data_IF_188127665923
#
_entry.id   IF_188127665923
#
_cell.length_a   1.000
_cell.length_b   1.000
_cell.length_c   1.000
_cell.angle_alpha   90.00
_cell.angle_beta   90.00
_cell.angle_gamma   90.00
#
_symmetry.space_group_name_H-M   'P 1'
#
loop_
_entity.id
_entity.type
_entity.pdbx_description
1 polymer ?
#
# COMPACT_ATOMS: atom_id res chain seq x y z
N UNK A 1 -9.37 20.69 3.02
CA UNK A 1 -7.75 20.55 2.82
C UNK A 1 -7.63 20.86 1.22
N UNK A 2 -8.28 21.81 0.58
CA UNK A 2 -8.04 22.03 -1.09
C UNK A 2 -6.16 22.23 -1.44
N UNK A 3 -5.42 21.49 -1.41
CA UNK A 3 -4.70 21.40 -1.82
C UNK A 3 -4.26 20.70 -3.45
N UNK A 4 -5.02 20.27 -3.72
CA UNK A 4 -5.22 19.24 -5.06
C UNK A 4 -4.59 19.97 -6.32
N UNK A 5 -4.75 21.30 -6.87
CA UNK A 5 -4.07 22.30 -7.45
C UNK A 5 -2.47 22.58 -7.25
N UNK A 6 -2.40 23.15 -6.14
CA UNK A 6 -1.12 23.55 -5.69
C UNK A 6 -0.29 22.31 -5.56
N UNK A 7 -0.49 20.79 -5.12
CA UNK A 7 0.55 20.07 -5.31
C UNK A 7 0.93 19.46 -6.34
N UNK A 8 0.17 19.99 -7.91
CA UNK A 8 0.46 19.56 -8.92
C UNK A 8 1.37 20.61 -9.26
N UNK A 9 1.30 21.68 -9.48
CA UNK A 9 1.80 23.18 -9.62
C UNK A 9 2.86 23.62 -9.01
N UNK A 10 2.95 23.32 -7.51
CA UNK A 10 4.16 23.46 -6.57
C UNK A 10 5.16 22.65 -6.03
N UNK A 11 6.65 23.10 -6.54
CA UNK A 11 7.18 21.28 -5.93
C UNK A 11 7.53 21.37 -4.70
N UNK A 12 7.55 22.10 -4.34
CA UNK A 12 7.93 22.60 -2.65
C UNK A 12 7.33 21.96 -1.72
N UNK A 13 5.07 22.30 -2.24
CA UNK A 13 4.34 21.93 -1.22
C UNK A 13 4.75 20.30 -1.90
N UNK A 14 4.59 19.36 -2.63
CA UNK A 14 4.84 18.29 -3.05
C UNK A 14 5.73 17.70 -2.51
N UNK A 15 6.32 18.44 -2.28
CA UNK A 15 7.98 17.53 -1.50
C UNK A 15 7.39 17.49 -0.02
N UNK A 16 7.26 18.73 0.71
CA UNK A 16 6.87 18.49 1.97
C UNK A 16 5.62 17.45 2.29
N UNK A 17 4.68 17.62 1.34
CA UNK A 17 3.41 16.41 1.54
C UNK A 17 4.40 15.28 1.02
N UNK A 18 5.30 14.85 0.39
CA UNK A 18 5.88 13.72 0.31
C UNK A 18 6.82 13.21 1.48
N UNK A 19 7.32 14.48 2.06
CA UNK A 19 8.27 14.46 3.31
C UNK A 19 7.59 13.64 4.56
N UNK A 20 6.15 14.20 4.46
CA UNK A 20 4.99 13.87 5.86
C UNK A 20 4.23 12.42 5.38
N UNK A 21 4.38 12.20 4.55
CA UNK A 21 3.73 10.80 3.69
C UNK A 21 5.09 10.13 4.05
N UNK A 22 6.30 10.24 4.10
CA UNK A 22 7.51 9.21 4.44
C UNK A 22 7.41 8.64 5.76
N UNK A 23 7.08 9.86 6.82
CA UNK A 23 7.25 9.39 8.44
C UNK A 23 6.89 8.08 8.71
N UNK A 24 5.91 7.51 8.37
CA UNK A 24 5.26 6.32 8.70
C UNK A 24 6.43 5.26 8.49
N UNK A 25 7.45 5.23 7.24
CA UNK A 25 8.47 4.64 6.98
C UNK A 25 9.74 4.89 7.70
N UNK A 26 9.92 5.70 8.87
CA UNK A 26 11.18 6.11 9.11
C UNK A 26 11.29 5.13 10.76
N UNK A 27 12.03 4.79 11.78
CA UNK A 27 12.49 4.50 12.63
C UNK A 27 11.91 5.33 13.79
N UNK A 28 10.94 4.65 14.92
CA UNK A 28 10.68 5.80 15.39
C UNK A 28 11.09 6.64 16.39
N UNK A 29 12.15 6.28 16.53
CA UNK A 29 13.75 7.04 17.24
C UNK A 29 14.28 8.20 16.16
N UNK A 30 13.85 8.26 15.28
CA UNK A 30 13.90 9.81 14.30
C UNK A 30 12.99 10.85 13.63
N UNK A 31 11.60 10.38 13.85
CA UNK A 31 10.44 10.88 14.07
C UNK A 31 10.66 12.64 14.06
N UNK A 32 10.86 12.35 15.65
CA UNK A 32 10.95 13.60 16.11
C UNK A 32 12.13 14.70 15.13
N UNK A 33 13.36 13.86 15.33
CA UNK A 33 14.45 14.81 14.12
C UNK A 33 13.89 14.84 12.80
N UNK A 34 13.28 14.04 12.15
CA UNK A 34 12.91 14.48 10.65
C UNK A 34 11.46 14.99 10.70
N UNK A 35 10.82 15.27 11.38
CA UNK A 35 9.94 16.32 11.49
C UNK A 35 10.27 18.16 12.02
N UNK A 36 11.55 17.89 12.87
CA UNK A 36 12.19 19.41 12.68
C UNK A 36 12.75 19.89 11.34
N UNK A 37 13.51 18.69 10.94
CA UNK A 37 13.90 18.83 9.51
C UNK A 37 12.72 19.89 8.67
N UNK A 38 11.57 18.73 8.97
CA UNK A 38 10.62 19.08 7.29
C UNK A 38 9.79 20.73 8.13
N UNK A 39 10.22 20.65 9.07
CA UNK A 39 9.07 21.72 9.36
C UNK A 39 9.74 23.53 9.43
N UNK A 40 11.14 23.09 9.60
CA UNK A 40 11.75 24.12 8.76
C UNK A 40 11.67 24.37 6.97
N UNK A 41 11.60 23.47 6.81
CA UNK A 41 11.41 23.54 5.52
C UNK A 41 9.53 24.20 4.82
N UNK A 42 9.10 23.70 5.94
CA UNK A 42 7.40 23.89 5.46
C UNK A 42 7.10 25.24 5.92
N UNK A 43 7.81 25.73 6.98
CA UNK A 43 7.57 27.06 8.01
C UNK A 43 7.51 28.16 6.54
N UNK A 44 8.22 28.04 5.60
CA UNK A 44 8.44 29.23 4.60
C UNK A 44 6.71 29.67 3.39
N UNK A 45 6.23 28.16 3.81
CA UNK A 45 4.70 28.45 2.81
C UNK A 45 3.55 28.44 3.93
N UNK A 46 3.06 29.34 3.51
CA UNK A 46 1.71 29.42 4.35
C UNK A 46 0.29 29.00 3.84
N UNK A 47 0.52 27.92 3.12
CA UNK A 47 -0.58 27.59 2.39
C UNK A 47 -0.75 26.29 2.79
N UNK A 48 0.50 25.90 3.70
CA UNK A 48 0.97 24.47 4.58
C UNK A 48 0.03 24.20 5.39
N UNK A 49 0.36 25.71 6.76
CA UNK A 49 -0.11 25.62 7.73
C UNK A 49 -1.51 24.81 8.26
N UNK A 50 -2.31 24.93 7.85
CA UNK A 50 -3.81 24.04 8.11
C UNK A 50 -3.81 22.44 8.07
N UNK A 51 -2.49 22.14 7.05
CA UNK A 51 -2.29 21.04 6.36
C UNK A 51 -1.82 20.20 7.56
N UNK A 52 -0.42 21.04 7.87
CA UNK A 52 0.53 20.52 9.26
C UNK A 52 -0.29 20.18 10.58
N UNK A 53 -0.81 21.57 10.49
CA UNK A 53 -1.87 21.68 11.78
C UNK A 53 -2.58 20.66 11.95
N UNK A 54 -3.48 20.22 11.03
CA UNK A 54 -4.41 18.88 11.29
C UNK A 54 -3.36 17.88 11.27
N UNK A 55 -2.37 17.36 10.45
CA UNK A 55 -1.39 16.13 10.44
C UNK A 55 -1.08 15.91 11.97
N UNK A 56 -0.12 17.55 12.66
CA UNK A 56 0.14 17.51 13.46
C UNK A 56 -1.10 16.74 15.27
N UNK A 57 -2.24 17.35 14.74
CA UNK A 57 -3.72 17.09 15.71
C UNK A 57 -3.62 15.59 15.87
N UNK A 58 -3.75 15.18 14.29
CA UNK A 58 -4.51 13.73 14.04
C UNK A 58 -3.31 12.86 13.98
N UNK A 59 -1.95 12.68 14.11
CA UNK A 59 -1.18 11.73 13.80
C UNK A 59 -0.05 12.13 14.96
N UNK A 60 0.29 13.11 15.42
CA UNK A 60 1.07 13.00 16.15
C UNK A 60 1.10 13.17 18.08
N UNK A 61 0.10 14.12 17.92
CA UNK A 61 -0.90 13.95 19.36
C UNK A 61 -1.96 13.43 19.63
N UNK A 62 -2.26 12.71 19.07
CA UNK A 62 -3.90 12.21 18.64
C UNK A 62 -3.39 10.74 19.42
N UNK A 63 -4.06 11.01 21.61
CA UNK A 63 -3.68 9.92 22.40
C UNK A 63 -4.53 8.53 21.66
N UNK A 64 -5.15 8.55 20.51
CA UNK A 64 -5.59 6.95 20.34
C UNK A 64 -5.67 7.09 18.68
N UNK A 65 -4.37 7.91 18.35
CA UNK A 65 -3.84 7.33 16.89
C UNK A 65 -2.48 7.45 17.35
N UNK A 66 -1.52 6.78 18.09
CA UNK A 66 -0.39 6.60 19.08
C UNK A 66 0.60 6.58 17.71
N UNK A 67 2.13 7.20 17.44
CA UNK A 67 3.20 6.66 16.49
C UNK A 67 3.07 5.04 16.25
N UNK A 68 2.94 4.42 17.14
CA UNK A 68 3.52 3.63 17.34
C UNK A 68 2.29 2.38 16.30
N UNK A 69 1.04 3.15 15.58
CA UNK A 69 0.01 2.10 15.14
C UNK A 69 -0.33 3.06 13.87
N UNK A 70 0.37 4.15 13.70
CA UNK A 70 0.15 4.17 12.10
C UNK A 70 1.91 4.35 11.31
N UNK A 71 2.61 3.97 12.01
CA UNK A 71 4.24 4.22 12.03
C UNK A 71 4.32 2.15 11.41
N UNK A 72 5.08 2.33 10.03
CA UNK A 72 4.84 1.02 8.90
C UNK A 72 6.36 0.25 9.04
N UNK A 73 7.54 1.53 9.60
CA UNK A 73 8.87 0.72 9.64
C UNK A 73 9.12 -0.60 9.95
N UNK A 74 9.59 -1.28 9.02
CA UNK A 74 9.91 -2.52 9.52
C UNK A 74 8.50 -3.33 9.08
N UNK A 75 7.64 -3.27 9.30
CA UNK A 75 6.52 -4.04 8.89
C UNK A 75 7.03 -4.89 7.36
N UNK A 76 7.07 -5.88 7.47
CA UNK A 76 6.73 -7.10 6.09
C UNK A 76 5.57 -7.55 5.89
N UNK A 77 4.21 -7.08 5.85
CA UNK A 77 3.03 -6.94 5.66
C UNK A 77 2.64 -6.61 4.71
N UNK A 78 2.41 -7.13 3.72
CA UNK A 78 1.78 -6.39 1.84
C UNK A 78 0.61 -5.29 2.51
N UNK A 79 0.88 -4.13 2.09
CA UNK A 79 0.06 -3.34 2.78
C UNK A 79 -1.38 -2.88 2.05
N UNK A 80 -0.88 -3.96 1.08
CA UNK A 80 -2.65 -4.23 0.15
C UNK A 80 -2.99 -5.16 0.64
N UNK A 81 -3.92 -6.24 0.01
CA UNK A 81 -4.68 -7.24 -0.22
C UNK A 81 -4.82 -7.56 -1.58
N UNK A 82 -3.95 -7.04 -2.57
CA UNK A 82 -4.15 -7.08 -4.09
C UNK A 82 -4.30 -9.16 -4.33
N UNK A 83 -2.83 -9.44 -3.90
CA UNK A 83 -2.87 -10.86 -3.72
C UNK A 83 -3.67 -11.66 -3.26
N UNK A 84 -4.15 -11.21 -2.74
CA UNK A 84 -5.67 -12.25 -1.60
C UNK A 84 -7.03 -11.49 -2.90
N UNK A 85 -7.17 -10.69 -3.57
CA UNK A 85 -7.73 -10.16 -4.20
C UNK A 85 -7.82 -11.18 -5.50
N UNK A 86 -6.77 -10.81 -5.87
CA UNK A 86 -6.37 -11.43 -7.64
C UNK A 86 -6.68 -12.88 -6.91
N UNK A 87 -6.13 -13.54 -6.02
CA UNK A 87 -6.05 -15.17 -5.86
C UNK A 87 -7.93 -15.35 -6.31
N UNK A 88 -8.91 -14.75 -4.96
CA UNK A 88 -10.19 -14.77 -5.30
C UNK A 88 -10.79 -14.45 -6.87
N UNK A 89 -10.33 -13.50 -7.15
CA UNK A 89 -10.48 -12.94 -8.78
C UNK A 89 -10.41 -13.89 -9.57
N UNK A 90 -9.06 -14.46 -9.73
CA UNK A 90 -8.75 -15.78 -10.52
C UNK A 90 -9.78 -17.08 -10.37
N UNK A 91 -9.98 -17.30 -8.89
CA UNK A 91 -10.93 -18.84 -8.39
C UNK A 91 -12.41 -18.35 -8.69
N UNK A 92 -12.82 -17.28 -8.80
CA UNK A 92 -14.15 -16.78 -9.24
C UNK A 92 -14.35 -16.97 -10.56
N UNK A 93 -13.52 -16.92 -11.34
CA UNK A 93 -13.28 -16.84 -12.63
C UNK A 93 -13.54 -18.14 -13.09
N UNK A 94 -12.48 -19.37 -12.51
CA UNK A 94 -12.58 -20.73 -12.39
C UNK A 94 -13.81 -21.54 -12.40
N UNK A 95 -14.74 -20.50 -10.94
CA UNK A 95 -15.50 -21.31 -10.75
C UNK A 95 -17.09 -21.17 -11.26
N UNK A 96 -16.84 -19.67 -12.21
CA UNK A 96 -17.90 -19.43 -12.65
C UNK A 96 -19.59 -19.64 -11.98
N UNK A 97 -19.27 -19.53 -10.92
CA UNK A 97 -20.79 -19.42 -9.78
C UNK A 97 -20.90 -18.69 -8.73
N UNK A 98 -21.77 -18.15 -8.74
CA UNK A 98 -22.13 -17.58 -7.60
C UNK A 98 -22.23 -18.41 -5.96
N UNK A 99 -23.04 -19.69 -6.08
CA UNK A 99 -23.15 -20.55 -5.04
C UNK A 99 -22.25 -22.05 -5.41
N UNK A 100 -21.04 -22.26 -4.95
CA UNK A 100 -20.16 -23.32 -5.70
C UNK A 100 -21.06 -24.49 -4.57
N UNK A 101 -21.45 -25.87 -4.81
CA UNK A 101 -21.27 -27.13 -3.91
C UNK A 101 -19.79 -27.12 -3.38
N UNK A 102 -19.75 -27.53 -2.35
CA UNK A 102 -18.16 -27.83 -1.49
C UNK A 102 -17.75 -28.65 -2.17
N UNK A 103 -18.22 -30.09 -2.88
CA UNK A 103 -17.75 -31.02 -3.95
C UNK A 103 -16.33 -29.92 -5.01
N UNK A 104 -17.21 -29.09 -5.53
CA UNK A 104 -16.76 -28.47 -6.66
C UNK A 104 -15.93 -27.63 -6.04
N UNK A 105 -16.26 -26.68 -4.99
CA UNK A 105 -15.13 -25.96 -4.88
C UNK A 105 -13.97 -26.89 -4.03
N UNK A 106 -14.26 -27.68 -3.25
CA UNK A 106 -12.77 -28.68 -3.34
C UNK A 106 -11.79 -29.21 -4.45
N UNK A 107 -12.65 -29.74 -5.39
CA UNK A 107 -11.79 -30.51 -6.63
C UNK A 107 -11.35 -29.43 -7.06
N UNK A 108 -11.97 -27.73 -7.69
CA UNK A 108 -10.72 -26.75 -8.32
C UNK A 108 -10.03 -26.34 -7.35
N UNK A 109 -10.39 -26.21 -6.14
CA UNK A 109 -9.08 -26.22 -5.06
C UNK A 109 -7.67 -26.82 -5.40
N UNK A 110 -8.11 -27.94 -5.33
CA UNK A 110 -6.87 -28.86 -5.37
C UNK A 110 -6.07 -28.84 -6.91
N UNK A 111 -6.87 -28.79 -7.65
CA UNK A 111 -6.69 -28.54 -9.58
C UNK A 111 -5.76 -27.49 -9.49
N UNK A 112 -5.85 -25.89 -8.54
CA UNK A 112 -5.39 -25.14 -8.65
C UNK A 112 -4.23 -24.83 -7.99
N UNK A 113 -4.25 -25.75 -6.76
CA UNK A 113 -2.96 -25.98 -6.10
C UNK A 113 -1.88 -27.22 -6.73
N UNK A 114 -2.40 -27.83 -7.56
CA UNK A 114 -1.68 -28.85 -8.15
C UNK A 114 -0.60 -27.87 -9.23
N UNK A 115 -1.86 -27.21 -10.37
CA UNK A 115 -0.89 -25.59 -11.32
C UNK A 115 0.12 -24.85 -10.76
N UNK A 116 -0.67 -24.49 -9.59
CA UNK A 116 0.52 -23.41 -8.90
C UNK A 116 1.95 -24.02 -8.50
N UNK A 117 1.78 -25.74 -7.60
CA UNK A 117 2.87 -25.90 -7.50
C UNK A 117 3.71 -26.42 -8.83
N UNK A 118 2.80 -27.26 -9.64
CA UNK A 118 3.55 -27.07 -11.02
C UNK A 118 4.63 -25.59 -11.06
N UNK A 119 3.56 -24.69 -11.89
CA UNK A 119 4.82 -23.52 -12.38
C UNK A 119 5.55 -23.49 -11.06
N UNK A 120 5.56 -23.24 -10.05
CA UNK A 120 6.55 -22.85 -8.95
C UNK A 120 7.74 -23.60 -9.25
N UNK A 121 7.62 -25.13 -9.52
CA UNK A 121 8.96 -25.77 -9.81
C UNK A 121 9.69 -25.52 -11.40
N UNK A 122 8.29 -25.33 -12.42
CA UNK A 122 8.45 -24.70 -13.21
C UNK A 122 9.71 -23.83 -13.50
N UNK A 123 9.48 -22.41 -12.65
CA UNK A 123 10.33 -21.47 -12.36
C UNK A 123 11.24 -21.40 -11.81
N UNK A 124 12.12 -22.51 -11.06
CA UNK A 124 12.84 -22.73 -10.04
C UNK A 124 13.65 -23.58 -11.48
N UNK A 125 13.25 -24.00 -11.99
CA UNK A 125 14.39 -24.62 -13.28
C UNK A 125 14.27 -23.66 -14.41
N UNK A 126 14.27 -22.54 -14.30
CA UNK A 126 14.51 -21.38 -15.21
C UNK A 126 13.50 -21.27 -16.74
N UNK A 127 12.44 -22.17 -16.42
CA UNK A 127 11.48 -21.23 -17.06
C UNK A 127 11.05 -20.37 -17.43
N UNK A 128 10.62 -19.01 -17.82
CA UNK A 128 10.41 -17.75 -17.95
C UNK A 128 9.22 -17.64 -17.56
N UNK A 129 8.04 -18.57 -18.08
CA UNK A 129 6.74 -18.85 -18.00
C UNK A 129 6.29 -17.70 -18.55
N UNK A 130 4.75 -18.07 -19.07
CA UNK A 130 4.17 -17.43 -20.28
C UNK A 130 3.94 -15.92 -19.55
N UNK A 131 3.87 -14.74 -20.42
CA UNK A 131 4.07 -13.43 -19.52
C UNK A 131 2.31 -13.28 -19.95
N UNK A 132 1.17 -12.80 -18.96
CA UNK A 132 -0.28 -12.65 -19.29
C UNK A 132 -0.34 -11.33 -20.28
N UNK A 133 -0.98 -11.41 -21.32
CA UNK A 133 -1.16 -10.41 -21.61
C UNK A 133 -2.06 -9.30 -21.12
N UNK A 134 -1.82 -8.08 -21.63
CA UNK A 134 -2.35 -7.07 -20.69
C UNK A 134 -4.20 -7.02 -21.65
N UNK A 135 -5.27 -7.06 -20.80
CA UNK A 135 -6.04 -6.54 -21.72
C UNK A 135 -6.35 -5.34 -21.99
N UNK A 136 -6.59 -4.88 -23.03
CA UNK A 136 -6.70 -2.99 -22.94
C UNK A 136 -8.01 -3.48 -23.33
N UNK A 137 -9.17 -2.26 -22.43
CA UNK A 137 -10.08 -2.22 -22.19
C UNK A 137 -10.26 -0.64 -22.69
#
# INVERSE_FOLDING_TARGET
MGLAKEYKENEGIRNVCRMISALAYLPMKHIDDAWSIMWERAFSIDKLTTFIDYFVEQWMDNPNMPIKVWNVYGQQRHRTNNSVEGCNSELNAIIGRNQPTVHLLVKILKEETQKVSFNLKSRELGDPGIKREQKHT
#
